data_IF_663694005085
#
_entry.id   IF_663694005085
#
_cell.length_a   1.000
_cell.length_b   1.000
_cell.length_c   1.000
_cell.angle_alpha   90.00
_cell.angle_beta   90.00
_cell.angle_gamma   90.00
#
_symmetry.space_group_name_H-M   'P 1'
#
loop_
_entity.id
_entity.type
_entity.pdbx_description
1 polymer ?
#
# COMPACT_ATOMS: atom_id res chain seq x y z
N UNK A 1 24.80 -4.29 -2.05
CA UNK A 1 25.80 -5.62 -1.54
C UNK A 1 27.02 -5.01 -0.84
N UNK A 2 27.07 -4.12 -0.02
CA UNK A 2 27.51 -3.71 1.41
C UNK A 2 28.44 -2.32 0.72
N UNK A 3 28.56 -2.09 -0.91
CA UNK A 3 29.36 -0.87 -1.42
C UNK A 3 28.16 -0.14 -2.49
N UNK A 4 27.15 -1.18 -2.86
CA UNK A 4 26.39 -0.49 -3.88
C UNK A 4 24.92 -0.53 -3.48
N UNK A 5 24.12 0.65 -3.48
CA UNK A 5 22.68 0.29 -2.77
C UNK A 5 21.37 0.46 -4.23
N UNK A 6 20.71 -0.24 -4.45
CA UNK A 6 19.46 -0.16 -5.14
C UNK A 6 18.79 -0.11 -4.49
N UNK A 7 18.03 1.15 -4.97
CA UNK A 7 16.26 1.33 -4.39
C UNK A 7 15.72 0.99 -5.11
N UNK A 8 14.94 0.03 -4.84
CA UNK A 8 14.23 -1.08 -6.06
C UNK A 8 13.16 -0.46 -6.22
N UNK A 9 12.18 0.07 -4.99
CA UNK A 9 10.93 1.23 -5.47
C UNK A 9 10.62 1.66 -3.98
N UNK A 10 9.73 2.77 -4.39
CA UNK A 10 9.30 3.64 -2.80
C UNK A 10 7.97 3.32 -3.49
N UNK A 11 7.31 2.80 -2.05
CA UNK A 11 5.60 2.71 -2.47
C UNK A 11 5.07 4.11 -1.39
N UNK A 12 4.29 4.81 -2.28
CA UNK A 12 3.20 5.27 -1.03
C UNK A 12 1.79 4.10 -0.40
N UNK A 13 1.98 4.75 0.71
CA UNK A 13 0.71 4.18 1.52
C UNK A 13 -0.42 4.68 1.45
N UNK A 14 -1.29 4.27 1.18
CA UNK A 14 -3.47 4.49 1.51
C UNK A 14 -3.65 3.88 2.72
N UNK A 15 -2.74 3.70 3.77
CA UNK A 15 -3.21 3.98 5.11
C UNK A 15 -3.12 4.47 5.48
N UNK A 16 -3.26 5.14 6.90
CA UNK A 16 -3.17 5.62 8.40
C UNK A 16 -1.51 5.45 8.25
N UNK A 17 -1.04 6.49 9.31
CA UNK A 17 0.74 6.16 9.92
C UNK A 17 0.04 5.10 11.11
N UNK A 18 0.88 4.09 11.33
CA UNK A 18 1.14 3.21 12.50
C UNK A 18 0.34 1.87 11.99
N UNK A 19 -0.38 2.05 10.57
CA UNK A 19 -0.87 0.50 9.98
C UNK A 19 0.29 -0.44 9.77
N UNK A 20 0.39 -1.46 10.00
CA UNK A 20 0.96 -2.57 9.54
C UNK A 20 1.42 -2.24 8.04
N UNK A 21 2.61 -2.44 8.16
CA UNK A 21 3.36 -2.07 6.39
C UNK A 21 2.71 -3.10 5.31
N UNK A 22 2.10 -4.83 5.97
CA UNK A 22 1.91 -5.65 5.02
C UNK A 22 0.39 -5.66 4.97
N UNK A 23 -0.31 -4.65 5.91
CA UNK A 23 -1.51 -4.88 5.58
C UNK A 23 -2.22 -3.50 4.80
N UNK A 24 -1.08 -2.41 4.59
CA UNK A 24 -1.37 -1.35 3.87
C UNK A 24 -1.78 -1.71 2.44
N UNK A 25 -2.74 -0.84 1.89
CA UNK A 25 -2.64 -0.93 0.13
C UNK A 25 -1.23 0.14 0.06
N UNK A 26 -1.24 -0.17 -1.34
CA UNK A 26 0.41 0.60 -1.64
C UNK A 26 -0.04 1.19 -3.03
N UNK A 27 0.86 2.38 -3.77
CA UNK A 27 1.25 2.79 -5.06
C UNK A 27 2.41 2.78 -5.33
N UNK A 28 2.98 2.15 -5.68
CA UNK A 28 4.28 2.27 -6.91
C UNK A 28 4.01 2.36 -8.19
N UNK A 29 5.12 3.89 -9.17
CA UNK A 29 5.83 5.04 -8.10
C UNK A 29 4.51 5.72 -7.20
N UNK A 30 5.12 6.64 -6.06
CA UNK A 30 4.26 7.33 -5.52
C UNK A 30 3.36 8.63 -6.36
N UNK A 31 2.31 8.69 -5.45
CA UNK A 31 1.23 9.67 -6.58
C UNK A 31 1.01 11.30 -5.79
N UNK A 32 1.44 11.15 -4.29
CA UNK A 32 1.07 12.42 -3.67
C UNK A 32 2.15 12.54 -2.90
N UNK A 33 3.54 12.06 -2.95
CA UNK A 33 4.80 12.39 -1.77
C UNK A 33 5.52 13.38 -3.36
N UNK A 34 5.69 14.60 -2.19
CA UNK A 34 6.86 15.68 -2.94
C UNK A 34 7.95 15.31 -3.47
N UNK A 35 8.71 15.90 -4.84
CA UNK A 35 9.72 14.82 -5.36
C UNK A 35 10.91 15.09 -4.18
N UNK A 36 10.82 16.41 -3.27
CA UNK A 36 11.61 16.77 -2.66
C UNK A 36 12.10 15.66 -1.32
N UNK A 37 11.23 15.27 -0.86
CA UNK A 37 10.39 13.89 0.30
C UNK A 37 11.16 12.33 -0.40
N UNK A 38 11.01 12.31 -1.74
CA UNK A 38 11.41 11.33 -2.62
C UNK A 38 12.94 11.49 -2.50
N UNK A 39 13.30 12.47 -2.84
CA UNK A 39 15.32 12.72 -2.94
C UNK A 39 15.46 12.43 -1.31
N UNK A 40 15.08 12.92 -0.77
CA UNK A 40 15.13 12.73 1.34
C UNK A 40 15.18 10.85 0.94
N UNK A 41 14.44 10.45 1.11
CA UNK A 41 13.80 8.95 0.80
C UNK A 41 14.92 7.95 0.23
N UNK A 42 15.14 8.56 -0.82
CA UNK A 42 16.10 7.96 -1.74
C UNK A 42 17.72 7.77 -0.50
N UNK A 43 18.57 9.26 -0.54
CA UNK A 43 18.98 9.43 -0.33
C UNK A 43 19.19 8.73 1.64
N UNK A 44 18.58 9.01 2.45
CA UNK A 44 18.57 7.95 3.36
C UNK A 44 18.54 6.50 3.28
N UNK A 45 17.85 5.95 2.54
CA UNK A 45 17.88 4.91 2.34
C UNK A 45 19.48 4.05 1.78
N UNK A 46 19.82 4.86 1.25
CA UNK A 46 21.08 4.56 0.73
C UNK A 46 22.37 4.33 1.89
N UNK A 47 21.90 6.09 2.87
CA UNK A 47 23.07 6.10 3.88
C UNK A 47 22.99 5.10 4.87
N UNK A 48 21.17 4.79 5.28
CA UNK A 48 21.10 3.51 6.20
C UNK A 48 21.67 1.84 5.69
N UNK A 49 21.63 1.56 4.65
CA UNK A 49 22.05 0.86 3.89
C UNK A 49 23.39 0.30 4.13
N UNK A 50 24.03 1.37 3.85
CA UNK A 50 25.53 1.34 3.76
C UNK A 50 26.66 1.66 5.03
N UNK A 51 25.78 2.20 6.13
CA UNK A 51 26.13 2.43 7.47
C UNK A 51 25.58 1.18 8.82
N UNK A 52 24.67 0.45 8.09
CA UNK A 52 24.19 -0.63 8.57
C UNK A 52 25.24 -1.88 7.65
N UNK A 53 25.79 -1.88 6.65
CA UNK A 53 26.47 -2.84 6.17
C UNK A 53 25.65 -3.96 5.57
N UNK A 54 24.65 -3.77 5.20
CA UNK A 54 23.42 -4.51 4.64
C UNK A 54 23.62 -5.02 3.48
N UNK A 55 23.69 -6.74 3.26
CA UNK A 55 24.51 -7.45 2.24
C UNK A 55 22.60 -8.05 1.84
N UNK A 56 22.15 -7.93 0.91
CA UNK A 56 20.88 -8.35 0.49
C UNK A 56 19.59 -7.53 0.23
N UNK A 57 18.76 -7.79 1.47
CA UNK A 57 17.39 -7.00 1.09
C UNK A 57 17.01 -5.98 2.26
N UNK A 58 16.79 -4.76 1.78
CA UNK A 58 16.07 -3.74 3.64
C UNK A 58 14.78 -3.11 2.95
N UNK A 59 13.78 -2.94 3.63
CA UNK A 59 13.20 -2.03 3.93
C UNK A 59 12.85 -1.13 5.11
N UNK A 60 13.12 -0.05 4.72
CA UNK A 60 12.70 0.73 5.28
C UNK A 60 11.63 1.60 5.18
N UNK A 61 10.63 1.75 6.69
CA UNK A 61 9.25 2.96 6.25
C UNK A 61 9.33 3.97 6.98
N UNK A 62 9.31 5.27 5.90
CA UNK A 62 9.50 6.53 6.60
C UNK A 62 7.82 6.97 6.70
N UNK A 63 7.70 8.01 7.40
CA UNK A 63 7.05 8.88 7.58
C UNK A 63 7.19 10.87 6.89
N UNK A 64 6.44 10.63 6.23
CA UNK A 64 6.28 12.12 5.14
C UNK A 64 5.66 13.15 5.90
N UNK A 65 5.99 14.77 5.68
CA UNK A 65 4.99 15.52 6.52
C UNK A 65 5.49 16.56 5.63
N UNK A 66 4.33 16.78 4.94
CA UNK A 66 5.14 17.85 3.52
C UNK A 66 6.73 17.33 2.98
N UNK A 67 7.81 18.30 3.35
CA UNK A 67 8.93 17.85 2.51
C UNK A 67 9.89 16.91 3.72
N UNK A 68 9.39 16.92 4.56
CA UNK A 68 9.84 16.28 5.98
C UNK A 68 9.69 14.45 6.01
N UNK A 69 11.10 13.85 6.34
CA UNK A 69 11.38 12.86 6.10
C UNK A 69 11.75 12.11 7.58
N UNK A 70 10.88 11.34 7.78
CA UNK A 70 11.17 10.43 9.67
C UNK A 70 11.31 9.49 9.29
N UNK A 71 12.72 8.83 9.48
CA UNK A 71 12.53 6.80 9.86
C UNK A 71 11.90 6.09 10.57
N UNK A 72 11.12 5.86 10.63
CA UNK A 72 10.30 4.98 11.59
C UNK A 72 11.03 3.82 12.36
N UNK A 73 11.87 2.75 10.71
CA UNK A 73 12.12 1.29 11.14
C UNK A 73 13.17 1.15 10.25
N UNK A 74 13.66 0.42 10.14
CA UNK A 74 14.85 -0.08 9.25
C UNK A 74 15.31 -1.97 9.61
N UNK A 75 14.65 -2.34 8.61
CA UNK A 75 14.26 -4.11 8.65
C UNK A 75 15.12 -4.86 7.68
N UNK A 76 16.56 -4.92 7.71
CA UNK A 76 17.37 -5.77 6.92
C UNK A 76 17.15 -7.10 6.52
N UNK A 77 16.61 -7.02 6.03
CA UNK A 77 15.60 -8.83 5.81
C UNK A 77 14.66 -8.75 4.65
N UNK A 78 14.06 -9.91 4.21
CA UNK A 78 12.83 -9.78 3.38
C UNK A 78 11.42 -9.36 3.96
N UNK A 79 11.04 -8.99 2.93
CA UNK A 79 9.51 -8.42 3.68
C UNK A 79 8.61 -8.88 2.50
N UNK A 80 7.13 -8.88 2.55
CA UNK A 80 6.17 -9.20 2.09
C UNK A 80 6.09 -8.22 0.72
N UNK A 81 6.81 -7.50 1.00
CA UNK A 81 6.68 -6.39 -0.28
C UNK A 81 7.70 -6.79 -1.51
N UNK A 82 8.74 -7.95 -0.72
CA UNK A 82 9.44 -8.04 -2.21
C UNK A 82 8.96 -8.57 -3.37
N UNK A 83 8.04 -9.05 -3.26
CA UNK A 83 7.72 -10.35 -4.45
C UNK A 83 6.57 -9.13 -5.22
N UNK A 84 5.69 -8.10 -4.42
CA UNK A 84 5.34 -6.93 -5.30
C UNK A 84 6.34 -6.28 -6.33
N UNK A 85 6.93 -5.70 -5.45
CA UNK A 85 8.09 -4.98 -5.59
C UNK A 85 9.01 -5.47 -7.21
N UNK A 86 9.61 -6.67 -6.87
CA UNK A 86 9.84 -7.48 -7.87
C UNK A 86 9.05 -7.64 -9.21
N UNK A 87 7.98 -7.65 -9.04
CA UNK A 87 6.82 -8.43 -10.25
C UNK A 87 6.81 -6.24 -11.24
N UNK A 88 6.84 -5.80 -9.66
CA UNK A 88 6.23 -4.11 -10.68
C UNK A 88 7.54 -3.36 -11.31
N UNK A 89 8.45 -3.88 -11.36
CA UNK A 89 10.19 -3.21 -11.67
C UNK A 89 10.47 -4.25 -12.55
N UNK A 90 10.30 -5.81 -12.61
CA UNK A 90 10.72 -6.86 -13.53
C UNK A 90 12.04 -6.99 -13.10
N UNK A 91 12.59 -6.84 -12.08
CA UNK A 91 13.38 -7.42 -11.91
C UNK A 91 13.55 -8.40 -10.08
N UNK A 92 14.48 -9.55 -10.20
CA UNK A 92 14.16 -10.51 -9.53
C UNK A 92 15.11 -10.49 -8.05
N UNK A 93 14.80 -9.93 -7.46
CA UNK A 93 15.11 -9.08 -6.37
C UNK A 93 15.58 -10.16 -5.62
N UNK A 94 14.84 -10.97 -4.58
CA UNK A 94 15.01 -12.39 -3.78
C UNK A 94 16.28 -13.12 -4.74
N UNK A 95 16.14 -13.36 -6.03
CA UNK A 95 17.35 -14.04 -6.20
C UNK A 95 18.38 -12.95 -6.38
N UNK A 96 18.63 -11.63 -6.81
CA UNK A 96 19.69 -10.75 -6.74
C UNK A 96 20.47 -10.88 -4.97
N UNK A 97 19.40 -10.96 -3.94
CA UNK A 97 19.84 -10.69 -2.61
C UNK A 97 20.23 -11.68 -2.43
N UNK A 98 20.36 -13.12 -2.28
CA UNK A 98 20.69 -14.19 -2.47
C UNK A 98 21.86 -14.55 -2.90
N UNK A 99 22.19 -14.17 -4.28
CA UNK A 99 23.79 -13.76 -5.09
C UNK A 99 24.35 -13.13 -4.22
N UNK A 100 23.95 -11.97 -3.53
CA UNK A 100 24.83 -11.16 -2.32
C UNK A 100 24.84 -11.57 -1.39
N UNK A 101 24.46 -12.22 -0.52
CA UNK A 101 24.61 -12.88 0.78
C UNK A 101 25.67 -14.47 0.26
N UNK A 102 26.14 -14.83 -0.91
CA UNK A 102 27.12 -15.13 -0.82
C UNK A 102 27.88 -14.44 -1.28
N UNK A 103 28.28 -13.32 -1.70
CA UNK A 103 29.40 -12.39 -1.80
C UNK A 103 29.03 -11.86 -3.30
N UNK A 104 28.25 -11.71 -4.09
CA UNK A 104 27.91 -11.06 -5.39
C UNK A 104 28.17 -9.52 -4.92
N UNK A 105 28.46 -8.91 -5.90
CA UNK A 105 27.90 -7.50 -6.46
C UNK A 105 26.86 -7.11 -6.91
N UNK A 106 26.23 -5.99 -7.14
CA UNK A 106 25.54 -5.61 -7.93
C UNK A 106 25.85 -5.40 -9.59
N UNK A 107 27.37 -5.20 -9.36
CA UNK A 107 28.23 -4.58 -10.57
C UNK A 107 28.30 -5.88 -11.29
N UNK A 108 28.91 -7.41 -10.66
CA UNK A 108 28.80 -8.54 -11.06
C UNK A 108 27.59 -8.96 -12.06
N UNK A 109 25.99 -8.77 -10.69
CA UNK A 109 24.81 -8.91 -11.82
C UNK A 109 24.31 -8.61 -12.33
N UNK A 110 25.44 -7.69 -13.17
CA UNK A 110 24.35 -6.38 -14.13
C UNK A 110 23.37 -5.39 -14.26
N UNK A 111 23.19 -5.34 -12.43
CA UNK A 111 22.53 -4.37 -12.36
C UNK A 111 23.33 -3.24 -12.69
N UNK A 112 22.61 -2.40 -13.40
CA UNK A 112 23.05 -0.99 -13.95
C UNK A 112 22.05 0.41 -13.33
N UNK A 113 20.60 0.02 -13.24
CA UNK A 113 19.91 1.01 -12.88
C UNK A 113 19.80 0.86 -11.21
N UNK A 114 20.26 1.69 -10.24
CA UNK A 114 19.92 1.71 -9.45
C UNK A 114 18.98 2.35 -8.70
N UNK A 115 17.59 2.78 -9.27
CA UNK A 115 16.61 3.52 -9.11
C UNK A 115 15.20 3.58 -10.13
N UNK A 116 15.10 1.93 -10.51
CA UNK A 116 14.04 1.67 -11.72
C UNK A 116 12.65 2.37 -10.81
N UNK A 117 12.36 2.96 -12.45
CA UNK A 117 10.80 2.90 -11.70
C UNK A 117 10.22 2.77 -13.08
N UNK A 118 8.71 2.08 -12.64
CA UNK A 118 8.49 1.25 -13.89
C UNK A 118 7.51 2.43 -14.51
N UNK A 119 7.16 1.86 -15.83
CA UNK A 119 6.61 2.83 -16.86
C UNK A 119 5.28 2.99 -16.63
N UNK A 120 4.29 2.65 -15.62
CA UNK A 120 3.56 2.44 -15.61
C UNK A 120 2.96 2.56 -13.90
N UNK A 121 1.91 2.40 -12.99
CA UNK A 121 1.58 2.59 -11.82
C UNK A 121 1.27 0.91 -11.19
N UNK A 122 1.88 0.35 -10.40
CA UNK A 122 1.32 -0.99 -9.96
C UNK A 122 0.63 -0.74 -8.48
N UNK A 123 -0.28 -1.02 -8.17
CA UNK A 123 -0.91 -1.21 -7.09
C UNK A 123 -0.52 -2.37 -6.23
N UNK A 124 -1.13 -2.55 -4.94
CA UNK A 124 -0.88 -3.60 -4.09
C UNK A 124 -2.36 -3.14 -3.16
N UNK A 125 -3.40 -4.37 -3.13
CA UNK A 125 -4.18 -4.21 -2.16
C UNK A 125 -4.37 -5.89 -0.74
N UNK A 126 -4.51 -5.63 0.43
CA UNK A 126 -4.48 -6.55 0.76
C UNK A 126 -5.62 -7.55 0.68
N UNK A 127 -5.67 -8.69 1.49
CA UNK A 127 -6.90 -9.21 1.48
C UNK A 127 -6.81 -10.14 3.28
N UNK A 128 -8.03 -9.20 4.13
CA UNK A 128 -7.46 -9.77 5.41
C UNK A 128 -9.19 -10.21 5.45
N UNK A 129 -9.36 -11.31 5.96
CA UNK A 129 -10.00 -12.54 5.80
C UNK A 129 -11.38 -11.91 7.21
N UNK A 130 -12.02 -10.49 7.17
CA UNK A 130 -12.65 -10.49 8.32
C UNK A 130 -13.88 -10.79 9.64
N UNK A 131 -13.90 -11.60 8.03
CA UNK A 131 -15.25 -12.75 8.66
C UNK A 131 -14.71 -13.94 9.51
N UNK A 132 -13.07 -13.71 9.62
CA UNK A 132 -13.05 -14.98 10.68
C UNK A 132 -12.09 -14.20 12.07
N UNK A 133 -12.66 -13.31 11.73
CA UNK A 133 -12.86 -12.19 13.28
C UNK A 133 -13.91 -11.84 13.75
N UNK A 134 -14.86 -12.72 14.59
CA UNK A 134 -15.83 -13.06 15.38
C UNK A 134 -16.32 -11.20 16.07
N UNK A 135 -16.83 -10.58 16.11
CA UNK A 135 -17.19 -9.93 17.05
C UNK A 135 -16.26 -8.39 17.00
N UNK A 136 -15.22 -8.62 15.86
CA UNK A 136 -13.96 -7.40 15.35
C UNK A 136 -14.72 -6.55 14.82
N UNK A 137 -14.88 -4.68 14.68
CA UNK A 137 -14.98 -4.15 13.96
C UNK A 137 -13.56 -4.03 13.03
N UNK A 138 -13.48 -4.25 11.75
CA UNK A 138 -12.26 -4.08 10.95
C UNK A 138 -11.98 -2.88 10.76
N UNK A 139 -10.74 -2.62 11.12
CA UNK A 139 -9.59 -1.34 11.37
C UNK A 139 -8.81 -2.22 11.59
N UNK A 140 -7.91 -1.09 11.05
CA UNK A 140 -5.97 -1.75 9.94
C UNK A 140 -5.53 -0.79 11.81
N UNK A 141 -4.31 -1.88 12.35
CA UNK A 141 -3.60 -1.23 13.06
C UNK A 141 -2.16 -1.74 12.94
N UNK A 142 -1.15 -1.68 14.29
CA UNK A 142 0.09 -2.00 13.94
C UNK A 142 0.28 -3.89 14.52
N UNK A 143 -0.99 -4.84 14.25
CA UNK A 143 -0.61 -5.55 14.09
C UNK A 143 -1.21 -6.40 12.55
N UNK A 144 -0.12 -7.21 11.78
CA UNK A 144 -0.66 -7.67 10.89
C UNK A 144 -1.72 -8.48 10.93
N UNK A 145 -2.88 -8.41 10.03
CA UNK A 145 -3.94 -9.33 10.02
C UNK A 145 -4.19 -9.83 8.43
N UNK A 146 -3.99 -10.06 7.31
CA UNK A 146 -3.89 -10.11 5.95
C UNK A 146 -3.38 -11.49 5.94
N UNK A 147 -3.89 -12.16 5.31
CA UNK A 147 -3.46 -13.60 4.34
C UNK A 147 -3.00 -13.59 3.21
N UNK A 148 -3.07 -12.48 2.37
CA UNK A 148 -2.84 -12.41 0.98
C UNK A 148 -2.74 -10.98 0.23
N UNK A 149 -2.18 -10.74 -0.86
CA UNK A 149 -2.02 -9.47 -1.47
C UNK A 149 -2.56 -9.55 -3.20
N UNK A 150 -2.87 -8.71 -3.24
CA UNK A 150 -3.42 -8.97 -5.01
C UNK A 150 -2.60 -7.55 -5.85
N UNK A 151 -2.36 -7.57 -6.71
CA UNK A 151 -1.72 -6.40 -7.77
C UNK A 151 -2.15 -6.04 -8.70
N UNK A 152 -2.67 -5.03 -8.57
CA UNK A 152 -3.23 -4.06 -10.41
C UNK A 152 -2.03 -3.64 -10.86
N UNK A 153 -1.67 -3.21 -12.05
CA UNK A 153 -1.42 -2.23 -12.89
C UNK A 153 -1.95 -1.27 -14.54
N UNK A 154 -1.70 -0.59 -14.19
CA UNK A 154 -2.89 0.69 -15.47
C UNK A 154 -1.89 1.22 -15.23
N UNK A 155 -1.29 2.63 -16.16
CA UNK A 155 -1.09 3.57 -16.70
C UNK A 155 -1.95 4.92 -15.87
N UNK A 156 -3.06 4.09 -15.31
CA UNK A 156 -3.66 5.47 -14.38
C UNK A 156 -3.43 4.77 -12.84
N UNK A 157 -3.04 5.92 -11.94
CA UNK A 157 -2.53 5.06 -10.60
C UNK A 157 -4.10 4.67 -9.85
N UNK A 158 -5.33 5.15 -10.03
CA UNK A 158 -6.11 5.18 -9.49
C UNK A 158 -7.18 3.60 -10.29
N UNK A 159 -7.18 3.28 -11.52
CA UNK A 159 -7.64 2.45 -12.01
C UNK A 159 -6.78 1.10 -11.58
N UNK A 160 -5.05 1.30 -11.45
CA UNK A 160 -4.82 0.33 -10.77
C UNK A 160 -4.55 -0.08 -9.64
N UNK A 161 -4.55 0.91 -8.70
CA UNK A 161 -5.71 0.82 -7.33
C UNK A 161 -6.76 -0.42 -7.67
N UNK A 162 -7.96 0.56 -8.13
CA UNK A 162 -9.36 -0.55 -8.44
C UNK A 162 -8.81 -1.76 -9.13
N UNK A 163 -7.31 -2.07 -9.82
CA UNK A 163 -7.50 -3.48 -10.48
C UNK A 163 -6.90 -4.35 -9.30
N UNK A 164 -6.13 -3.91 -8.06
CA UNK A 164 -5.89 -4.43 -7.30
C UNK A 164 -7.11 -4.58 -6.02
N UNK A 165 -7.83 -3.86 -5.82
CA UNK A 165 -8.91 -4.63 -5.05
C UNK A 165 -9.79 -5.12 -5.57
N UNK A 166 -10.03 -5.49 -6.87
CA UNK A 166 -10.87 -6.64 -7.90
C UNK A 166 -9.93 -7.60 -7.07
N UNK A 167 -8.64 -7.83 -7.83
CA UNK A 167 -7.71 -9.01 -7.45
C UNK A 167 -8.24 -9.28 -5.48
N UNK A 168 -7.88 -8.61 -4.49
CA UNK A 168 -8.09 -8.86 -3.42
C UNK A 168 -9.05 -8.96 -3.20
N UNK A 169 -10.38 -9.48 -4.44
CA UNK A 169 -11.79 -9.79 -4.24
C UNK A 169 -13.12 -8.81 -3.41
N UNK A 170 -12.21 -7.31 -3.41
CA UNK A 170 -13.37 -6.34 -3.07
C UNK A 170 -14.34 -5.96 -4.89
N UNK A 171 -15.30 -6.22 -4.15
CA UNK A 171 -16.92 -5.57 -5.88
C UNK A 171 -17.34 -4.57 -5.19
N UNK A 172 -16.80 -3.36 -5.49
CA UNK A 172 -17.35 -1.93 -5.55
C UNK A 172 -18.25 -1.85 -6.16
N UNK A 173 -19.48 -1.67 -5.55
CA UNK A 173 -20.62 -1.23 -6.90
C UNK A 173 -20.44 0.12 -7.44
N UNK A 174 -21.14 0.10 -8.98
CA UNK A 174 -21.31 1.17 -10.15
C UNK A 174 -22.34 1.94 -10.03
N UNK A 175 -22.67 1.69 -8.91
CA UNK A 175 -24.11 2.54 -8.28
C UNK A 175 -25.15 1.91 -7.09
N UNK A 176 -26.18 2.54 -6.89
CA UNK A 176 -26.40 2.38 -5.58
C UNK A 176 -26.87 3.21 -4.58
N UNK A 177 -27.19 2.68 -3.38
CA UNK A 177 -27.24 3.73 -2.44
C UNK A 177 -25.70 3.33 -1.27
N UNK A 178 -25.04 4.44 -0.86
CA UNK A 178 -24.04 5.02 -0.24
C UNK A 178 -24.15 5.19 1.26
N UNK A 179 -23.72 4.77 2.55
CA UNK A 179 -23.84 5.18 3.72
C UNK A 179 -22.63 5.69 4.11
N UNK A 180 -22.42 6.74 4.21
CA UNK A 180 -20.99 7.52 5.19
C UNK A 180 -21.34 7.74 6.46
N UNK A 181 -20.24 7.04 7.47
CA UNK A 181 -20.38 7.20 8.71
C UNK A 181 -18.82 8.03 9.40
N UNK A 182 -18.93 8.98 10.15
CA UNK A 182 -17.86 9.98 10.23
C UNK A 182 -18.00 11.46 9.93
N UNK A 183 -17.09 12.40 10.32
CA UNK A 183 -17.71 14.04 10.53
C UNK A 183 -16.90 14.27 8.83
N UNK A 184 -17.14 15.58 8.25
CA UNK A 184 -16.34 16.13 7.70
C UNK A 184 -16.35 15.06 6.26
N UNK A 185 -16.70 14.71 5.91
CA UNK A 185 -17.02 13.57 4.71
C UNK A 185 -17.96 14.25 3.06
N UNK A 186 -18.17 15.77 3.52
CA UNK A 186 -19.52 16.40 2.44
C UNK A 186 -18.51 16.35 1.27
N UNK A 187 -17.50 16.64 0.92
CA UNK A 187 -16.33 16.22 -0.52
C UNK A 187 -16.86 15.27 -1.22
N UNK A 188 -16.36 13.94 0.09
CA UNK A 188 -17.05 13.12 -0.50
C UNK A 188 -18.02 12.47 -0.85
N UNK A 189 -19.28 12.86 -0.15
CA UNK A 189 -20.65 12.79 -0.29
C UNK A 189 -21.44 13.78 -1.78
N UNK A 190 -20.67 14.81 -2.30
CA UNK A 190 -20.57 15.39 -3.30
C UNK A 190 -20.27 14.19 -4.64
N UNK A 191 -18.54 13.74 -4.48
CA UNK A 191 -18.30 13.30 -5.42
C UNK A 191 -18.62 11.99 -5.68
N UNK A 192 -19.26 11.16 -4.66
CA UNK A 192 -20.54 10.22 -4.78
C UNK A 192 -21.64 10.28 -5.52
N UNK A 193 -22.37 11.38 -5.23
CA UNK A 193 -23.40 12.17 -5.65
C UNK A 193 -23.33 12.31 -7.24
N UNK A 194 -22.32 12.73 -7.55
CA UNK A 194 -21.70 13.20 -9.13
C UNK A 194 -21.32 12.17 -9.77
N UNK A 195 -21.20 10.81 -9.10
CA UNK A 195 -20.89 9.27 -9.66
C UNK A 195 -22.29 9.01 -9.94
N UNK A 196 -23.06 9.37 -9.56
CA UNK A 196 -24.61 8.68 -9.78
C UNK A 196 -25.04 7.92 -9.03
N UNK A 197 -24.25 8.08 -7.35
CA UNK A 197 -24.81 7.01 -6.18
C UNK A 197 -26.03 7.95 -5.47
N UNK A 198 -27.08 7.41 -4.87
CA UNK A 198 -27.69 8.30 -3.68
C UNK A 198 -27.59 7.84 -2.47
N UNK A 199 -27.48 9.20 -1.57
CA UNK A 199 -27.06 8.67 0.00
C UNK A 199 -28.02 8.27 0.65
N UNK A 200 -27.85 7.42 1.72
CA UNK A 200 -28.51 6.70 2.91
C UNK A 200 -28.54 6.96 4.21
N UNK A 201 -29.02 6.66 5.14
CA UNK A 201 -28.69 6.84 6.27
C UNK A 201 -29.38 5.38 7.11
N UNK A 202 -30.02 4.45 6.05
CA UNK A 202 -30.84 3.35 6.26
C UNK A 202 -29.62 2.23 6.55
N UNK A 203 -30.24 1.02 6.93
CA UNK A 203 -29.53 -0.55 6.91
C UNK A 203 -29.43 -1.08 5.21
N UNK A 204 -29.58 -0.20 4.23
CA UNK A 204 -30.05 -0.84 2.87
C UNK A 204 -29.26 0.12 1.93
N UNK A 205 -27.71 -0.40 2.00
CA UNK A 205 -26.72 0.04 1.07
C UNK A 205 -26.19 -0.81 0.30
N UNK A 206 -25.62 -0.15 -0.63
CA UNK A 206 -24.70 -1.17 -1.18
C UNK A 206 -23.06 -0.76 -1.23
N UNK A 207 -22.41 0.43 -0.75
CA UNK A 207 -21.35 0.61 -0.22
C UNK A 207 -21.67 1.21 1.30
N UNK A 208 -20.27 0.84 2.19
CA UNK A 208 -20.95 1.48 3.23
C UNK A 208 -19.09 2.56 3.34
N UNK A 209 -19.07 3.58 3.42
CA UNK A 209 -17.99 4.28 3.87
C UNK A 209 -17.89 4.75 5.03
N UNK A 210 -17.10 4.35 6.43
CA UNK A 210 -16.72 4.96 7.30
C UNK A 210 -15.13 5.00 7.72
N UNK A 211 -14.30 6.52 7.69
CA UNK A 211 -13.64 6.76 8.39
C UNK A 211 -13.22 6.79 9.69
N UNK A 212 -14.13 5.97 10.59
CA UNK A 212 -14.11 5.74 11.75
C UNK A 212 -14.24 4.27 12.17
N UNK A 213 -13.90 4.04 13.34
CA UNK A 213 -14.19 2.47 13.28
C UNK A 213 -15.65 2.42 14.01
N UNK A 214 -16.34 1.52 13.34
CA UNK A 214 -17.71 1.74 13.78
C UNK A 214 -18.46 0.42 13.54
N UNK A 215 -19.52 0.04 14.32
CA UNK A 215 -19.91 -1.77 14.39
C UNK A 215 -20.65 -1.70 13.05
N UNK A 216 -21.07 -1.08 12.44
CA UNK A 216 -21.87 -0.98 11.07
C UNK A 216 -20.48 -1.65 10.28
N UNK A 217 -19.73 -1.33 10.02
CA UNK A 217 -18.08 -1.94 9.14
C UNK A 217 -18.46 -3.56 9.96
N UNK A 218 -18.64 -4.00 10.71
CA UNK A 218 -18.68 -5.23 11.64
C UNK A 218 -19.64 -6.06 10.35
N UNK A 219 -21.17 -5.39 10.94
CA UNK A 219 -22.62 -5.72 10.07
C UNK A 219 -21.96 -5.79 8.56
N UNK A 220 -21.65 -5.15 7.79
CA UNK A 220 -21.11 -5.48 6.57
C UNK A 220 -20.05 -6.34 6.32
N UNK A 221 -19.74 -6.41 7.08
CA UNK A 221 -18.63 -8.02 6.61
C UNK A 221 -19.53 -8.91 6.50
N UNK A 222 -20.34 -9.21 8.13
CA UNK A 222 -21.41 -10.49 7.83
C UNK A 222 -22.70 -9.97 6.58
N UNK A 223 -22.73 -9.04 6.46
CA UNK A 223 -23.95 -9.28 5.07
C UNK A 223 -22.79 -9.50 3.71
N UNK A 224 -21.38 -9.75 3.55
CA UNK A 224 -20.66 -9.68 2.59
C UNK A 224 -20.73 -8.24 1.94
N UNK A 225 -21.26 -7.22 2.12
CA UNK A 225 -20.96 -6.02 1.69
C UNK A 225 -19.61 -5.56 1.28
N UNK A 226 -19.52 -4.76 0.44
CA UNK A 226 -18.60 -3.80 0.60
C UNK A 226 -18.39 -2.57 1.16
N UNK A 227 -17.13 -2.27 1.91
CA UNK A 227 -16.76 -0.96 2.47
C UNK A 227 -15.22 -0.31 2.84
N UNK A 228 -15.29 0.76 2.86
CA UNK A 228 -14.03 1.76 1.97
C UNK A 228 -13.56 2.56 3.56
N UNK A 229 -12.39 2.31 4.30
CA UNK A 229 -12.39 2.60 5.89
C UNK A 229 -10.94 4.03 5.46
N UNK A 230 -10.66 4.42 4.15
CA UNK A 230 -9.92 5.74 4.19
C UNK A 230 -10.46 6.74 3.44
N UNK A 231 -9.89 7.68 3.17
CA UNK A 231 -10.19 8.82 2.38
C UNK A 231 -9.93 8.50 1.09
N UNK A 232 -8.45 7.79 0.76
CA UNK A 232 -7.90 7.75 -0.51
C UNK A 232 -8.79 6.56 -0.92
N UNK A 233 -9.57 5.35 -0.83
CA UNK A 233 -9.62 4.18 -0.87
C UNK A 233 -11.02 4.44 -1.09
#
# INVERSE_FOLDING_TARGET
DGQEVMVSGIMEHVARSGVHSGDSATLLPPVHVPEEALKKVRDYTRRLALTLGVRGLLNVQYAVVGEEVYVLEANPRASRTVPFVSKAIGVPLAKLAALIAVGKTLKELGVRDLDPVPPYYAAKEVVIPWIKFPGVIPELGPEMRSTGESMGIDQDPYLAYYKAELGAGQRLPLSGQVRFIGEGLEDLKALYQEAGFALTEGQDYALLISLVPDPELRRAVERGLPFITTREG
#
